data_IF_202704180096
#
_entry.id   IF_202704180096
#
_cell.length_a   1.000
_cell.length_b   1.000
_cell.length_c   1.000
_cell.angle_alpha   90.00
_cell.angle_beta   90.00
_cell.angle_gamma   90.00
#
_symmetry.space_group_name_H-M   'P 1'
#
loop_
_entity.id
_entity.type
_entity.pdbx_description
1 polymer ?
#
# COMPACT_ATOMS: atom_id res chain seq x y z
N UNK A 1 12.28 3.56 -3.94
CA UNK A 1 11.69 2.41 -3.80
C UNK A 1 12.17 1.58 -2.57
N UNK A 2 11.46 1.38 -1.85
CA UNK A 2 11.68 0.14 -0.50
C UNK A 2 11.53 -1.16 -0.76
N UNK A 3 10.76 -1.83 -1.45
CA UNK A 3 10.48 -3.07 -2.07
C UNK A 3 9.51 -3.18 -3.24
N UNK A 4 9.42 -4.72 -3.92
CA UNK A 4 8.13 -5.24 -4.64
C UNK A 4 7.59 -6.47 -4.11
N UNK A 5 6.88 -6.58 -3.24
CA UNK A 5 6.12 -7.63 -2.24
C UNK A 5 4.62 -8.28 -3.38
N UNK A 6 5.00 -9.35 -3.35
CA UNK A 6 3.56 -10.39 -3.73
C UNK A 6 2.59 -10.98 -2.45
N UNK A 7 1.56 -10.94 -2.56
CA UNK A 7 0.75 -11.85 -1.04
C UNK A 7 -0.58 -12.17 -2.34
N UNK A 8 -0.85 -13.31 -1.69
CA UNK A 8 -2.16 -13.63 -2.52
C UNK A 8 -2.92 -14.23 -1.14
N UNK A 9 -4.08 -13.29 -2.04
CA UNK A 9 -5.46 -13.54 -0.77
C UNK A 9 -6.43 -14.46 -1.59
N UNK A 10 -6.88 -15.75 -0.26
CA UNK A 10 -7.86 -16.43 -1.08
C UNK A 10 -8.84 -15.94 0.58
N UNK A 11 -10.18 -15.66 0.10
CA UNK A 11 -11.53 -15.40 0.48
C UNK A 11 -12.37 -17.03 -0.01
N UNK A 12 -12.76 -17.88 1.18
CA UNK A 12 -14.05 -18.64 1.05
C UNK A 12 -14.96 -17.89 0.52
N UNK A 13 -16.10 -18.87 -0.33
CA UNK A 13 -17.13 -18.21 -0.81
C UNK A 13 -18.24 -17.36 0.56
N UNK A 14 -18.53 -16.50 -0.15
CA UNK A 14 -19.22 -15.42 0.81
C UNK A 14 -20.64 -16.16 0.69
N UNK A 15 -21.93 -15.72 1.33
CA UNK A 15 -23.25 -16.06 1.05
C UNK A 15 -23.56 -15.60 0.02
N UNK A 16 -22.67 -14.73 -1.34
CA UNK A 16 -23.23 -14.81 -2.41
C UNK A 16 -22.70 -15.80 -3.54
N UNK A 17 -21.92 -17.19 -2.87
CA UNK A 17 -21.49 -17.80 -3.40
C UNK A 17 -20.23 -17.28 -4.45
N UNK A 18 -19.29 -16.12 -3.83
CA UNK A 18 -18.49 -15.92 -4.93
C UNK A 18 -16.68 -16.47 -3.95
N UNK A 19 -16.11 -17.26 -4.46
CA UNK A 19 -15.17 -17.30 -3.62
C UNK A 19 -13.49 -16.02 -4.35
N UNK A 20 -12.97 -15.78 -3.81
CA UNK A 20 -11.96 -15.09 -4.01
C UNK A 20 -10.51 -15.47 -4.07
N UNK A 21 -9.27 -15.38 -5.36
CA UNK A 21 -8.15 -15.71 -5.09
C UNK A 21 -7.45 -14.64 -5.80
N UNK A 22 -6.89 -13.60 -5.07
CA UNK A 22 -6.58 -12.79 -5.92
C UNK A 22 -5.23 -12.40 -5.56
N UNK A 23 -3.86 -12.38 -6.26
CA UNK A 23 -2.67 -12.28 -5.96
C UNK A 23 -2.45 -10.80 -6.23
N UNK A 24 -1.61 -10.23 -5.22
CA UNK A 24 -1.90 -8.36 -5.21
C UNK A 24 -0.07 -8.27 -5.44
N UNK A 25 0.32 -7.80 -6.66
CA UNK A 25 2.03 -6.94 -6.39
C UNK A 25 1.76 -5.48 -5.81
N UNK A 26 2.36 -5.48 -5.00
CA UNK A 26 2.77 -4.25 -4.34
C UNK A 26 4.21 -3.68 -4.05
N UNK A 27 3.85 -2.42 -5.06
CA UNK A 27 4.97 -1.56 -4.85
C UNK A 27 5.08 -0.13 -3.72
N UNK A 28 6.23 -0.30 -2.75
CA UNK A 28 6.13 -0.03 -1.71
C UNK A 28 7.58 1.43 -1.44
N UNK A 29 7.23 2.26 -1.06
CA UNK A 29 7.79 3.81 -1.60
C UNK A 29 8.14 4.30 -0.73
N UNK A 30 8.62 5.24 0.04
CA UNK A 30 9.38 6.32 1.31
C UNK A 30 9.26 7.48 0.68
N UNK A 31 8.83 8.40 1.51
CA UNK A 31 8.59 9.71 1.26
C UNK A 31 8.56 10.26 2.43
N UNK A 32 8.67 11.82 2.58
CA UNK A 32 8.58 12.77 3.57
C UNK A 32 6.93 13.75 3.50
N UNK A 33 6.10 13.77 4.39
CA UNK A 33 4.63 13.09 4.66
C UNK A 33 4.69 15.34 4.33
N UNK A 34 4.37 16.16 3.81
CA UNK A 34 3.62 17.61 4.25
C UNK A 34 2.80 17.29 5.20
N UNK A 35 2.43 18.70 5.65
CA UNK A 35 1.19 19.33 6.31
C UNK A 35 -0.20 18.66 5.37
N UNK A 36 -0.96 17.94 5.90
CA UNK A 36 -2.72 17.78 5.94
C UNK A 36 -3.25 18.41 4.86
N UNK A 37 -3.88 18.71 4.56
CA UNK A 37 -4.76 19.57 3.36
C UNK A 37 -5.95 19.81 4.17
N UNK A 38 -6.11 20.78 5.00
CA UNK A 38 -7.94 20.97 5.30
C UNK A 38 -8.95 21.37 4.43
N UNK A 39 -9.68 20.06 5.55
CA UNK A 39 -11.36 20.29 4.74
C UNK A 39 -11.22 19.19 3.46
N UNK A 40 -9.85 18.44 3.08
CA UNK A 40 -9.69 17.39 2.01
C UNK A 40 -10.45 15.96 2.65
N UNK A 41 -11.51 15.44 1.90
CA UNK A 41 -11.93 13.77 2.21
C UNK A 41 -10.93 13.03 1.93
N UNK A 42 -11.05 12.09 2.89
CA UNK A 42 -10.65 10.97 3.01
C UNK A 42 -11.01 10.01 1.87
N UNK A 43 -10.38 8.86 1.29
CA UNK A 43 -11.10 7.78 0.00
C UNK A 43 -12.33 7.00 1.07
N UNK A 44 -13.15 6.92 0.09
CA UNK A 44 -14.16 5.55 0.50
C UNK A 44 -13.23 4.95 1.24
N UNK A 45 -13.80 4.17 2.16
CA UNK A 45 -13.50 3.25 2.97
C UNK A 45 -12.41 3.58 4.31
N UNK A 46 -11.63 5.25 4.37
CA UNK A 46 -11.00 4.92 5.04
C UNK A 46 -11.59 6.17 6.35
N UNK A 47 -11.46 5.89 7.57
CA UNK A 47 -12.49 6.19 8.68
C UNK A 47 -11.29 7.13 9.32
N UNK A 48 -10.09 7.15 9.07
CA UNK A 48 -8.98 8.24 9.85
C UNK A 48 -7.67 7.95 9.38
N UNK A 49 -6.67 8.89 9.26
CA UNK A 49 -5.40 8.48 9.27
C UNK A 49 -4.35 9.13 10.55
N UNK A 50 -3.48 8.24 11.19
CA UNK A 50 -3.20 8.28 12.26
C UNK A 50 -1.31 8.52 12.27
N UNK A 51 -0.81 8.79 12.82
CA UNK A 51 0.82 8.17 13.25
C UNK A 51 1.13 7.87 13.86
N UNK A 52 2.07 6.51 14.01
CA UNK A 52 2.08 5.92 14.74
C UNK A 52 3.69 5.49 15.11
N UNK A 53 4.35 5.14 15.93
CA UNK A 53 5.45 4.51 15.97
C UNK A 53 6.04 2.77 15.42
N UNK A 54 6.86 2.54 15.44
CA UNK A 54 7.01 1.44 15.20
C UNK A 54 6.70 0.77 15.99
N UNK A 55 6.80 0.73 17.03
CA UNK A 55 6.37 -0.17 17.96
C UNK A 55 4.91 -0.68 18.06
N UNK A 56 4.20 0.80 17.97
CA UNK A 56 2.83 0.67 17.79
C UNK A 56 2.26 -0.39 16.26
N UNK A 57 3.11 0.35 15.28
CA UNK A 57 2.58 -0.80 13.90
C UNK A 57 2.99 -2.49 14.09
N UNK A 58 4.21 -2.79 15.09
CA UNK A 58 4.10 -4.17 15.26
C UNK A 58 3.73 -4.51 16.67
N UNK A 59 3.40 -3.95 17.44
CA UNK A 59 1.76 -4.27 18.18
C UNK A 59 0.67 -4.56 17.93
N UNK A 60 0.25 -3.52 16.75
CA UNK A 60 -0.37 -3.97 15.78
C UNK A 60 -1.08 -5.06 15.06
N UNK A 61 0.22 -5.90 14.19
CA UNK A 61 0.50 -6.82 13.58
C UNK A 61 -0.57 -7.82 13.12
N UNK A 62 -1.53 -8.04 14.12
CA UNK A 62 -2.50 -8.70 14.16
C UNK A 62 -3.69 -8.46 13.50
N UNK A 63 -3.86 -6.72 13.24
CA UNK A 63 -4.88 -6.20 12.80
C UNK A 63 -4.38 -5.82 11.17
N UNK A 64 -3.50 -5.79 10.67
CA UNK A 64 -3.07 -5.79 9.55
C UNK A 64 -3.53 -6.23 8.45
N UNK A 65 -3.56 -5.83 7.30
CA UNK A 65 -4.45 -5.82 5.91
C UNK A 65 -3.61 -7.40 5.74
N UNK A 66 -2.66 -6.89 6.21
CA UNK A 66 -1.38 -8.18 5.35
C UNK A 66 0.15 -8.17 5.98
N UNK A 67 0.37 -9.64 5.85
CA UNK A 67 1.82 -9.61 6.51
C UNK A 67 2.87 -9.32 5.77
N UNK A 68 2.56 -8.39 4.73
CA UNK A 68 3.60 -7.80 4.12
C UNK A 68 3.37 -6.56 4.47
N UNK A 69 2.42 -5.78 5.11
CA UNK A 69 2.32 -4.33 6.05
C UNK A 69 3.41 -4.40 6.76
N UNK A 70 3.66 -5.28 7.30
CA UNK A 70 4.63 -4.73 8.49
C UNK A 70 6.24 -5.32 7.68
N UNK A 71 6.10 -5.93 6.76
CA UNK A 71 7.58 -6.21 6.33
C UNK A 71 7.78 -5.08 5.61
N UNK A 72 7.32 -4.64 4.78
CA UNK A 72 7.66 -3.17 3.94
C UNK A 72 7.95 -2.13 5.05
N UNK A 73 7.25 -1.94 6.08
CA UNK A 73 7.95 -0.71 6.96
C UNK A 73 8.54 -1.20 7.60
N UNK A 74 9.29 -2.75 8.34
CA UNK A 74 10.73 -3.07 8.52
C UNK A 74 11.80 -2.87 7.51
N UNK A 75 11.59 -3.47 6.16
CA UNK A 75 12.73 -3.11 5.14
C UNK A 75 12.66 -1.68 5.21
N UNK A 76 11.92 -1.12 5.04
CA UNK A 76 12.14 0.58 5.20
C UNK A 76 12.46 1.11 6.11
N UNK A 77 12.88 1.04 7.57
CA UNK A 77 13.35 0.92 9.22
C UNK A 77 14.77 0.45 9.05
N UNK A 78 14.93 -0.63 8.27
CA UNK A 78 16.11 -1.32 8.09
C UNK A 78 16.94 -0.65 6.66
N UNK A 79 16.62 0.44 6.49
CA UNK A 79 17.29 1.41 5.58
C UNK A 79 17.02 0.55 4.19
N UNK A 80 16.28 -0.35 3.66
CA UNK A 80 16.19 -0.89 2.00
C UNK A 80 15.89 -0.14 1.30
N UNK A 81 16.84 0.68 0.38
CA UNK A 81 16.64 1.04 -0.94
C UNK A 81 17.05 0.50 -2.17
N UNK A 82 15.94 0.66 -3.27
CA UNK A 82 16.40 0.65 -4.38
C UNK A 82 15.94 1.74 -5.44
N UNK A 83 16.96 1.60 -7.06
CA UNK A 83 16.77 2.95 -7.47
C UNK A 83 15.52 2.87 -7.62
N UNK A 84 14.84 4.46 -8.06
CA UNK A 84 13.41 4.50 -8.48
C UNK A 84 13.37 4.09 -10.14
N UNK A 85 14.77 4.20 -11.00
CA UNK A 85 14.42 3.66 -12.49
C UNK A 85 14.41 2.27 -12.20
N UNK A 86 14.19 1.83 -11.67
CA UNK A 86 13.59 0.23 -11.32
C UNK A 86 12.37 0.23 -11.87
N UNK A 87 11.32 1.28 -11.88
CA UNK A 87 10.47 1.49 -12.22
C UNK A 87 10.62 1.99 -13.59
N UNK A 88 10.25 1.53 -14.75
CA UNK A 88 9.99 2.74 -15.52
C UNK A 88 8.66 3.18 -16.07
N UNK A 89 8.51 4.33 -16.47
CA UNK A 89 7.34 4.80 -16.84
C UNK A 89 7.37 5.31 -18.27
N UNK A 90 6.42 5.03 -19.15
CA UNK A 90 6.62 5.08 -20.58
C UNK A 90 5.49 6.55 -20.22
N UNK A 91 5.60 7.77 -21.05
CA UNK A 91 4.72 8.96 -21.02
C UNK A 91 3.48 8.72 -21.25
N UNK A 92 2.98 7.72 -21.88
CA UNK A 92 1.23 7.45 -21.97
C UNK A 92 0.58 7.14 -20.46
N UNK A 93 1.33 7.04 -19.84
CA UNK A 93 0.61 7.04 -18.00
C UNK A 93 0.35 8.18 -18.03
N UNK A 94 1.09 9.81 -18.51
CA UNK A 94 0.62 10.99 -17.96
C UNK A 94 -0.13 11.25 -19.35
N UNK A 95 -0.65 10.75 -20.12
CA UNK A 95 -1.43 11.15 -21.63
C UNK A 95 -2.94 11.25 -20.78
N UNK A 96 -3.84 12.37 -21.17
CA UNK A 96 -4.89 12.71 -20.76
C UNK A 96 -5.72 11.27 -21.67
N UNK A 97 -6.84 10.75 -20.52
CA UNK A 97 -7.76 9.63 -21.06
C UNK A 97 -8.43 9.91 -22.07
N UNK A 98 -8.61 9.16 -23.18
CA UNK A 98 -8.77 9.15 -24.56
C UNK A 98 -10.24 9.47 -24.43
N UNK A 99 -10.81 8.29 -23.71
CA UNK A 99 -12.76 8.29 -23.13
C UNK A 99 -13.04 9.62 -22.98
N UNK A 100 -13.86 10.41 -23.19
CA UNK A 100 -14.62 11.59 -22.93
C UNK A 100 -16.06 10.90 -22.99
#
# INVERSE_FOLDING_TARGET
LVGVYLARLQRAATSQGRSEDVTYLRFAFCGHAGEPEPGRALDQGIVRTVWLTPAEVEASRARHRSPLVWRCIADHLAGVRHPLQLVTTDASVYAPTALS
#
